data_IF_071627629426
#
_entry.id   IF_071627629426
#
_cell.length_a   1.000
_cell.length_b   1.000
_cell.length_c   1.000
_cell.angle_alpha   90.00
_cell.angle_beta   90.00
_cell.angle_gamma   90.00
#
_symmetry.space_group_name_H-M   'P 1'
#
loop_
_entity.id
_entity.type
_entity.pdbx_description
1 polymer ?
#
# COMPACT_ATOMS: atom_id res chain seq x y z
N UNK A 1 -4.39 -15.96 8.45
CA UNK A 1 -5.24 -15.85 7.48
C UNK A 1 -5.83 -14.64 7.37
N UNK A 2 -5.89 -13.85 6.53
CA UNK A 2 -6.79 -12.80 6.79
C UNK A 2 -7.90 -12.79 5.87
N UNK A 3 -8.81 -11.99 6.64
CA UNK A 3 -10.39 -12.27 6.10
C UNK A 3 -10.72 -11.96 4.60
N UNK A 4 -9.57 -11.35 4.12
CA UNK A 4 -10.09 -11.75 2.19
C UNK A 4 -9.46 -12.81 1.91
N UNK A 5 -8.64 -13.54 2.20
CA UNK A 5 -7.83 -14.54 2.09
C UNK A 5 -8.67 -15.65 2.50
N UNK A 6 -9.56 -15.74 3.88
CA UNK A 6 -10.70 -16.78 3.86
C UNK A 6 -11.87 -16.43 3.23
N UNK A 7 -11.90 -15.19 2.76
CA UNK A 7 -13.59 -14.92 1.74
C UNK A 7 -12.98 -15.74 0.55
N UNK A 8 -11.56 -15.16 -0.50
CA UNK A 8 -11.19 -16.66 -1.54
C UNK A 8 -10.92 -17.79 -1.22
N UNK A 9 -10.82 -18.30 -0.19
CA UNK A 9 -10.42 -19.45 0.06
C UNK A 9 -11.52 -19.86 0.49
N UNK A 10 -12.46 -19.33 0.95
CA UNK A 10 -14.05 -19.87 1.22
C UNK A 10 -15.12 -19.89 0.16
N UNK A 11 -14.90 -19.28 -0.77
CA UNK A 11 -15.20 -18.90 -2.33
C UNK A 11 -15.07 -20.21 -3.60
N UNK A 12 -13.31 -20.16 -3.72
CA UNK A 12 -12.64 -21.65 -3.77
C UNK A 12 -13.22 -22.64 -3.21
N UNK A 13 -13.30 -22.83 -2.20
CA UNK A 13 -13.65 -24.18 -1.60
C UNK A 13 -15.13 -24.70 -1.99
N UNK A 14 -15.88 -23.17 -1.58
CA UNK A 14 -17.39 -23.58 -2.41
C UNK A 14 -17.45 -23.60 -3.77
N UNK A 15 -16.81 -23.69 -4.40
CA UNK A 15 -16.91 -23.66 -5.79
C UNK A 15 -16.02 -24.80 -6.10
N UNK A 16 -15.38 -24.99 -5.57
CA UNK A 16 -14.32 -26.62 -5.71
C UNK A 16 -15.89 -27.99 -5.61
N UNK A 17 -15.73 -26.98 -4.32
CA UNK A 17 -16.86 -28.33 -3.23
C UNK A 17 -18.02 -28.99 -4.24
N UNK A 18 -18.70 -27.53 -5.00
CA UNK A 18 -19.78 -27.49 -6.26
C UNK A 18 -19.25 -28.47 -7.61
N UNK A 19 -18.11 -28.13 -7.82
CA UNK A 19 -17.62 -28.60 -9.09
C UNK A 19 -17.42 -30.37 -8.50
N UNK A 20 -16.81 -30.61 -7.12
CA UNK A 20 -16.48 -31.70 -6.59
C UNK A 20 -18.20 -32.61 -6.53
N UNK A 21 -19.23 -32.00 -6.14
CA UNK A 21 -20.48 -32.48 -6.11
C UNK A 21 -21.52 -32.35 -7.34
N UNK A 22 -20.92 -32.19 -8.44
CA UNK A 22 -21.44 -31.95 -9.89
C UNK A 22 -20.15 -33.67 -10.15
N UNK A 23 -19.34 -33.52 -9.84
CA UNK A 23 -18.64 -34.96 -10.28
C UNK A 23 -18.95 -36.20 -9.71
N UNK A 24 -19.52 -35.99 -8.42
CA UNK A 24 -19.47 -37.17 -7.16
C UNK A 24 -21.16 -37.24 -7.34
N UNK A 25 -21.89 -36.80 -7.90
CA UNK A 25 -23.07 -37.57 -8.66
C UNK A 25 -23.16 -38.22 -9.63
N UNK A 26 -22.36 -38.75 -9.87
CA UNK A 26 -22.26 -40.28 -11.01
C UNK A 26 -21.64 -41.63 -10.14
N UNK A 27 -22.85 -42.83 -9.99
CA UNK A 27 -22.47 -43.87 -9.35
C UNK A 27 -20.92 -44.42 -9.56
N UNK A 28 -20.22 -44.40 -10.17
CA UNK A 28 -18.22 -44.02 -10.54
C UNK A 28 -17.58 -43.69 -9.22
N UNK A 29 -18.15 -42.75 -8.46
CA UNK A 29 -17.34 -41.70 -7.22
C UNK A 29 -17.96 -42.34 -6.11
N UNK A 30 -19.17 -42.99 -6.08
CA UNK A 30 -19.32 -43.34 -4.52
C UNK A 30 -18.50 -45.05 -4.33
N UNK A 31 -18.09 -45.69 -5.44
CA UNK A 31 -17.24 -46.94 -5.43
C UNK A 31 -15.76 -46.63 -5.31
N UNK A 32 -15.49 -44.90 -5.33
CA UNK A 32 -14.22 -44.63 -5.16
C UNK A 32 -13.92 -43.53 -3.40
N UNK A 33 -14.93 -43.56 -3.36
CA UNK A 33 -15.01 -43.00 -1.90
C UNK A 33 -15.15 -44.08 -1.06
N UNK A 34 -15.65 -45.56 -0.94
CA UNK A 34 -15.21 -46.38 -0.55
C UNK A 34 -13.89 -46.80 -0.02
N UNK A 35 -12.72 -46.54 -1.42
CA UNK A 35 -11.33 -46.90 -1.44
C UNK A 35 -10.59 -46.10 -1.14
N UNK A 36 -10.23 -46.36 0.61
CA UNK A 36 -9.44 -45.21 1.88
C UNK A 36 -7.93 -44.79 0.98
N UNK A 37 -7.52 -45.39 0.16
CA UNK A 37 -6.31 -45.11 -0.26
C UNK A 37 -6.45 -43.75 -1.51
N UNK A 38 -7.61 -44.26 -2.43
CA UNK A 38 -7.52 -43.04 -3.58
C UNK A 38 -8.22 -41.83 -2.60
N UNK A 39 -9.49 -41.91 -1.67
CA UNK A 39 -9.34 -40.89 -0.85
C UNK A 39 -8.14 -40.07 -0.11
N UNK A 40 -7.53 -40.90 0.70
CA UNK A 40 -5.90 -40.07 1.00
C UNK A 40 -5.47 -39.40 -0.14
N UNK A 41 -4.84 -40.13 -1.25
CA UNK A 41 -4.37 -39.57 -2.27
C UNK A 41 -5.04 -38.30 -3.14
N UNK A 42 -6.03 -38.27 -3.26
CA UNK A 42 -7.16 -36.80 -3.59
C UNK A 42 -7.04 -35.52 -2.69
N UNK A 43 -7.17 -36.49 -1.17
CA UNK A 43 -6.92 -35.13 -0.35
C UNK A 43 -5.19 -34.33 -0.57
N UNK A 44 -4.55 -35.50 -1.00
CA UNK A 44 -3.44 -34.97 -0.73
C UNK A 44 -2.96 -33.94 -2.10
N UNK A 45 -3.29 -34.98 -2.54
CA UNK A 45 -3.57 -33.47 -4.34
C UNK A 45 -3.95 -32.68 -4.22
N UNK A 46 -5.61 -32.24 -3.61
CA UNK A 46 -6.25 -31.08 -3.60
C UNK A 46 -5.49 -30.47 -2.73
N UNK A 47 -5.36 -30.55 -1.42
CA UNK A 47 -3.89 -30.12 -0.30
C UNK A 47 -3.30 -29.54 -1.38
N UNK A 48 -2.20 -30.41 -1.99
CA UNK A 48 -1.43 -29.48 -3.09
C UNK A 48 -1.39 -28.72 -3.83
N UNK A 49 -2.82 -28.74 -4.64
CA UNK A 49 -3.23 -28.12 -5.58
C UNK A 49 -3.74 -26.83 -4.96
N UNK A 50 -4.54 -26.38 -3.67
CA UNK A 50 -4.48 -25.62 -2.51
C UNK A 50 -3.37 -24.45 -2.47
N UNK A 51 -2.25 -25.17 -1.62
CA UNK A 51 -1.20 -24.80 -1.42
C UNK A 51 -0.29 -24.35 -2.45
N UNK A 52 -0.43 -24.53 -3.96
CA UNK A 52 -0.10 -23.94 -5.21
C UNK A 52 -1.10 -22.66 -5.34
N UNK A 53 -2.07 -22.79 -5.37
CA UNK A 53 -2.74 -21.83 -6.05
C UNK A 53 -3.32 -20.80 -4.81
N UNK A 54 -3.27 -21.34 -3.75
CA UNK A 54 -3.00 -20.10 -2.67
C UNK A 54 -1.36 -19.72 -2.23
N UNK A 55 -1.16 -18.40 -2.78
CA UNK A 55 0.73 -18.10 -2.41
C UNK A 55 0.65 -17.59 -0.95
N UNK A 56 1.18 -18.49 -0.01
CA UNK A 56 1.28 -18.16 1.04
C UNK A 56 2.29 -16.97 1.64
N UNK A 57 2.18 -15.68 2.33
CA UNK A 57 2.98 -14.62 2.03
C UNK A 57 4.61 -15.28 2.86
N UNK A 58 5.39 -15.58 1.88
CA UNK A 58 6.63 -15.98 2.13
C UNK A 58 7.41 -15.51 3.16
N UNK A 59 6.93 -14.17 3.37
CA UNK A 59 7.57 -13.01 4.70
C UNK A 59 6.98 -13.72 5.89
N UNK A 60 5.67 -14.18 5.72
CA UNK A 60 5.22 -14.55 7.33
C UNK A 60 5.75 -14.70 8.70
N UNK A 61 6.74 -14.62 8.70
CA UNK A 61 7.60 -14.83 9.99
C UNK A 61 8.56 -13.43 10.31
N UNK A 62 7.98 -12.39 9.29
CA UNK A 62 8.94 -11.14 9.26
C UNK A 62 7.73 -10.24 10.04
N UNK A 63 7.63 -10.44 11.54
CA UNK A 63 6.64 -10.06 12.12
C UNK A 63 7.19 -9.99 13.86
N UNK A 64 7.43 -8.63 14.70
CA UNK A 64 7.01 -7.83 15.67
C UNK A 64 6.21 -7.95 16.33
N UNK A 65 5.72 -7.42 17.67
CA UNK A 65 4.69 -7.28 18.54
C UNK A 65 4.57 -5.50 18.00
N UNK A 66 3.63 -5.18 17.80
CA UNK A 66 3.28 -3.85 17.53
C UNK A 66 3.20 -3.09 18.78
N UNK A 67 4.11 -1.58 18.48
CA UNK A 67 4.43 -0.97 19.38
C UNK A 67 3.73 0.52 18.83
N UNK A 68 4.09 0.49 17.68
CA UNK A 68 3.11 2.16 17.16
C UNK A 68 1.85 2.38 17.67
N UNK A 69 1.51 3.69 18.25
CA UNK A 69 0.50 4.11 17.87
C UNK A 69 1.02 5.51 17.08
N UNK A 70 -0.54 6.17 16.68
CA UNK A 70 0.04 7.40 16.30
C UNK A 70 -0.51 8.47 17.18
N UNK A 71 0.31 9.20 17.63
CA UNK A 71 0.28 10.86 18.22
C UNK A 71 -1.06 10.86 19.01
N UNK A 72 -1.07 10.85 20.17
CA UNK A 72 -2.17 10.67 21.18
C UNK A 72 -3.17 12.32 20.60
N UNK A 73 -4.35 11.57 20.02
CA UNK A 73 -5.45 12.43 19.45
C UNK A 73 -5.19 13.25 17.80
N UNK A 74 -3.99 12.40 17.11
CA UNK A 74 -3.95 12.43 15.55
C UNK A 74 -4.88 11.86 14.98
N UNK A 75 -5.27 12.55 13.88
CA UNK A 75 -6.53 12.03 12.93
C UNK A 75 -6.20 12.79 11.77
N UNK A 76 -7.18 12.35 10.68
CA UNK A 76 -6.31 12.60 9.52
C UNK A 76 -7.16 13.98 9.52
N UNK A 77 -6.14 15.02 8.82
CA UNK A 77 -7.27 16.64 8.36
C UNK A 77 -8.87 15.99 7.95
N UNK A 78 -9.41 17.05 8.17
CA UNK A 78 -10.79 17.15 7.38
C UNK A 78 -10.73 17.52 5.77
N UNK A 79 -12.18 16.74 4.96
CA UNK A 79 -11.65 17.03 3.60
C UNK A 79 -11.73 18.07 2.95
N UNK A 80 -12.18 19.36 3.80
CA UNK A 80 -12.28 20.55 3.60
C UNK A 80 -10.96 21.55 3.80
N UNK A 81 -9.67 21.08 4.89
CA UNK A 81 -8.81 21.35 5.02
C UNK A 81 -7.63 20.80 4.29
N UNK A 82 -8.01 19.34 3.91
CA UNK A 82 -7.34 18.89 2.91
C UNK A 82 -7.29 19.38 1.55
N UNK A 83 -8.43 19.94 0.96
CA UNK A 83 -8.73 20.49 -0.16
C UNK A 83 -8.04 21.76 0.12
N UNK A 84 -8.05 22.89 0.90
CA UNK A 84 -7.79 24.36 1.40
C UNK A 84 -6.00 24.09 1.23
N UNK A 85 -5.30 22.97 1.59
CA UNK A 85 -3.86 23.02 1.85
C UNK A 85 -3.63 22.31 -0.06
N UNK A 86 -4.25 21.45 -0.38
CA UNK A 86 -3.72 21.14 -1.80
C UNK A 86 -4.25 22.44 -3.02
N UNK A 87 -5.17 23.40 -2.76
CA UNK A 87 -5.15 24.73 -3.29
C UNK A 87 -3.94 25.11 -3.20
N UNK A 88 -3.42 25.52 -1.70
CA UNK A 88 -1.81 26.11 -1.32
C UNK A 88 -1.17 25.55 -2.62
N UNK A 89 -0.45 24.50 -2.14
CA UNK A 89 0.39 23.88 -2.44
C UNK A 89 0.50 23.74 -3.75
N UNK A 90 -0.92 23.31 -4.85
CA UNK A 90 -0.97 23.23 -6.12
C UNK A 90 -1.79 24.03 -7.00
N UNK A 91 -1.80 25.59 -7.43
CA UNK A 91 -2.27 26.20 -7.46
C UNK A 91 -3.63 26.30 -8.86
N UNK A 92 -3.62 25.55 -9.08
CA UNK A 92 -4.52 24.28 -10.51
C UNK A 92 -5.11 23.37 -10.36
N UNK A 93 -5.09 22.66 -9.55
CA UNK A 93 -5.80 21.26 -8.77
C UNK A 93 -7.27 21.49 -9.03
N UNK A 94 -7.64 20.40 -9.73
CA UNK A 94 -9.17 20.45 -10.11
C UNK A 94 -9.62 19.29 -8.82
N UNK A 95 -10.02 19.96 -7.98
CA UNK A 95 -11.32 19.10 -6.76
C UNK A 95 -12.59 19.21 -7.22
N UNK A 96 -13.16 19.71 -7.85
CA UNK A 96 -14.73 19.68 -8.32
C UNK A 96 -14.94 18.41 -8.10
N UNK A 97 -14.61 17.56 -8.53
CA UNK A 97 -14.84 16.00 -8.08
C UNK A 97 -14.83 15.17 -6.85
N UNK A 98 -13.93 16.05 -6.16
CA UNK A 98 -13.99 15.11 -5.02
C UNK A 98 -14.72 14.73 -3.89
N UNK A 99 -16.13 15.39 -3.65
CA UNK A 99 -17.91 15.00 -2.89
C UNK A 99 -18.17 14.02 -3.49
N UNK A 100 -18.35 13.80 -5.29
CA UNK A 100 -18.74 12.45 -6.09
C UNK A 100 -17.79 11.56 -5.70
N UNK A 101 -16.26 11.62 -5.63
CA UNK A 101 -15.75 10.74 -5.16
C UNK A 101 -15.86 9.94 -4.13
N UNK A 102 -16.00 10.88 -2.81
CA UNK A 102 -16.25 10.55 -1.23
C UNK A 102 -17.12 9.72 -1.39
N UNK A 103 -18.76 10.28 -1.93
CA UNK A 103 -19.57 9.36 -1.92
C UNK A 103 -19.68 7.98 -2.92
N UNK A 104 -18.88 7.51 -3.69
CA UNK A 104 -18.85 6.24 -4.43
C UNK A 104 -18.02 5.65 -3.05
N UNK A 105 -17.13 5.99 -2.10
CA UNK A 105 -16.39 4.94 -1.55
C UNK A 105 -17.32 4.29 -0.36
N UNK A 106 -16.91 2.86 -0.75
CA UNK A 106 -17.84 1.94 -0.11
C UNK A 106 -16.61 0.83 0.55
N UNK A 107 -16.71 1.34 1.93
CA UNK A 107 -15.59 0.45 3.12
C UNK A 107 -16.50 -0.66 3.31
N UNK A 108 -16.35 -2.04 3.47
CA UNK A 108 -16.47 -2.84 4.27
C UNK A 108 -16.63 -2.46 5.37
N UNK A 109 -17.97 -2.78 6.56
CA UNK A 109 -17.67 -2.76 8.12
C UNK A 109 -16.83 -3.09 9.01
N UNK A 110 -16.32 -4.09 8.16
CA UNK A 110 -14.93 -4.95 8.95
C UNK A 110 -13.97 -4.55 8.57
N UNK A 111 -14.00 -3.15 8.15
CA UNK A 111 -12.59 -3.01 7.69
C UNK A 111 -12.31 -1.59 8.38
N UNK A 112 -13.89 -0.81 8.81
CA UNK A 112 -13.50 0.37 9.48
C UNK A 112 -12.99 0.87 10.60
N UNK A 113 -12.62 -0.14 11.47
CA UNK A 113 -11.94 0.23 12.82
C UNK A 113 -10.35 0.41 12.36
N UNK A 114 -9.92 -0.01 11.11
CA UNK A 114 -8.44 -0.09 10.40
C UNK A 114 -8.38 1.43 9.21
N UNK A 115 -9.32 2.54 9.19
CA UNK A 115 -9.36 3.43 8.25
C UNK A 115 -9.57 4.20 9.09
N UNK A 116 -7.83 5.19 8.56
CA UNK A 116 -7.58 6.54 9.23
C UNK A 116 -8.51 7.47 8.63
N UNK A 117 -8.82 7.36 7.97
CA UNK A 117 -9.81 8.59 7.13
C UNK A 117 -9.68 8.25 5.84
N UNK A 118 -10.59 9.46 5.16
CA UNK A 118 -10.21 9.55 3.61
C UNK A 118 -9.55 10.53 3.13
N UNK A 119 -8.50 10.27 2.17
CA UNK A 119 -7.40 11.23 2.18
C UNK A 119 -7.52 11.54 0.53
N UNK A 120 -7.42 12.66 0.10
CA UNK A 120 -7.52 13.40 -0.98
C UNK A 120 -5.79 13.26 -1.62
N UNK A 121 -5.69 12.47 -2.35
CA UNK A 121 -3.94 12.64 -3.44
C UNK A 121 -4.12 13.26 -4.65
N UNK A 122 -2.79 14.25 -5.27
CA UNK A 122 -2.96 14.35 -6.23
C UNK A 122 -2.54 12.91 -7.28
N UNK A 123 -2.52 12.99 -8.04
CA UNK A 123 -2.81 12.12 -9.29
C UNK A 123 -1.00 12.17 -9.45
N UNK A 124 -0.39 11.26 -9.76
CA UNK A 124 0.79 11.22 -10.36
C UNK A 124 1.21 11.58 -11.54
N UNK A 125 -0.10 11.54 -12.37
CA UNK A 125 -0.23 11.74 -13.91
C UNK A 125 -0.40 13.25 -14.19
N UNK A 126 -1.03 13.64 -12.77
CA UNK A 126 -1.13 15.60 -12.87
C UNK A 126 -0.13 16.16 -12.48
N UNK A 127 0.65 15.60 -10.89
CA UNK A 127 1.98 15.92 -10.83
C UNK A 127 3.43 16.40 -11.98
N UNK A 128 3.15 14.88 -12.86
CA UNK A 128 3.73 15.20 -14.00
C UNK A 128 3.36 16.16 -14.83
N UNK A 129 2.74 16.13 -15.09
CA UNK A 129 1.62 17.98 -15.98
C UNK A 129 2.30 18.97 -15.47
N UNK A 130 2.09 19.40 -14.39
CA UNK A 130 2.50 20.65 -13.62
C UNK A 130 3.75 20.68 -13.02
N UNK A 131 4.68 19.85 -12.74
CA UNK A 131 5.88 19.94 -11.96
C UNK A 131 6.56 19.82 -12.98
N UNK A 132 6.55 18.82 -14.43
CA UNK A 132 8.10 18.56 -15.08
C UNK A 132 7.30 18.94 -16.20
N UNK A 133 6.39 19.46 -16.70
CA UNK A 133 5.82 19.31 -18.16
C UNK A 133 6.16 18.65 -19.38
N UNK A 134 5.48 16.65 -18.45
CA UNK A 134 6.04 15.66 -19.11
C UNK A 134 4.62 14.94 -18.67
N UNK A 135 4.99 13.64 -19.87
CA UNK A 135 3.64 12.92 -19.65
C UNK A 135 4.03 11.20 -19.53
N UNK A 136 5.53 10.86 -19.05
CA UNK A 136 5.62 9.87 -18.65
C UNK A 136 6.23 9.07 -17.56
N UNK A 137 5.58 8.18 -17.41
CA UNK A 137 4.96 7.67 -15.76
C UNK A 137 6.09 7.31 -15.64
N UNK A 138 7.24 6.16 -15.87
CA UNK A 138 7.96 5.68 -15.38
C UNK A 138 9.57 6.42 -15.01
N UNK A 139 9.61 7.02 -16.23
CA UNK A 139 11.24 8.19 -16.22
C UNK A 139 11.35 9.36 -15.38
N UNK A 140 10.36 9.77 -14.77
CA UNK A 140 10.13 10.95 -14.42
C UNK A 140 9.98 10.62 -12.66
N UNK A 141 9.66 9.45 -11.97
CA UNK A 141 9.01 9.54 -10.83
C UNK A 141 10.19 9.96 -9.74
N UNK A 142 11.87 9.73 -9.69
CA UNK A 142 12.46 10.29 -8.78
C UNK A 142 12.33 11.88 -8.83
N UNK A 143 11.96 12.59 -9.73
CA UNK A 143 11.90 13.62 -10.18
C UNK A 143 10.95 14.42 -9.72
N UNK A 144 10.25 13.35 -9.47
CA UNK A 144 8.71 14.08 -8.86
C UNK A 144 8.64 13.80 -7.36
N UNK A 145 9.67 12.71 -6.46
CA UNK A 145 9.72 12.78 -5.56
C UNK A 145 11.14 13.38 -4.91
N UNK A 146 11.48 14.11 -6.07
CA UNK A 146 12.85 14.84 -5.34
C UNK A 146 11.72 16.27 -5.37
N UNK A 147 11.42 16.72 -5.98
CA UNK A 147 10.22 17.97 -6.00
C UNK A 147 9.84 18.08 -4.74
N UNK A 148 8.71 16.81 -4.37
CA UNK A 148 7.69 16.48 -2.92
C UNK A 148 9.10 17.12 -1.94
N UNK A 149 9.89 16.54 -1.83
CA UNK A 149 10.73 16.39 -0.57
C UNK A 149 11.36 17.60 -0.35
N UNK A 150 11.79 18.61 -1.81
CA UNK A 150 12.06 20.19 -1.69
C UNK A 150 10.75 20.14 -1.09
N UNK A 151 9.17 20.29 -1.54
CA UNK A 151 8.57 21.32 -0.90
C UNK A 151 8.48 20.98 0.60
N UNK A 152 8.66 19.70 1.11
CA UNK A 152 8.70 19.44 2.36
C UNK A 152 9.82 19.93 3.04
N UNK A 153 10.66 19.97 2.41
CA UNK A 153 11.91 20.89 3.15
C UNK A 153 12.05 22.05 3.23
N UNK A 154 11.34 22.71 2.95
CA UNK A 154 10.59 24.39 3.11
C UNK A 154 9.61 24.79 4.08
N UNK A 155 8.89 23.38 4.48
CA UNK A 155 7.88 23.55 5.39
C UNK A 155 8.25 23.42 6.35
N UNK A 156 9.36 22.03 7.03
CA UNK A 156 10.33 21.49 8.17
C UNK A 156 11.37 21.33 7.93
N UNK A 157 12.36 20.84 8.64
CA UNK A 157 13.29 20.42 8.70
C UNK A 157 13.84 19.23 8.26
N UNK A 158 13.93 19.02 7.02
CA UNK A 158 13.98 17.52 6.39
C UNK A 158 15.68 17.22 6.39
N UNK A 159 16.00 15.96 6.68
CA UNK A 159 17.20 15.43 6.09
C UNK A 159 17.40 14.23 5.08
N UNK A 160 17.56 14.11 4.36
CA UNK A 160 18.04 12.72 3.20
C UNK A 160 19.13 12.16 3.62
N UNK A 161 19.25 11.05 4.61
CA UNK A 161 20.47 9.91 4.84
C UNK A 161 19.71 8.40 3.92
N UNK A 162 19.00 8.43 3.01
CA UNK A 162 18.75 7.80 2.01
C UNK A 162 19.75 7.78 0.62
N UNK A 163 20.32 9.19 0.58
CA UNK A 163 21.14 9.00 -0.65
C UNK A 163 20.18 10.14 -1.39
N UNK A 164 20.61 10.17 -3.11
CA UNK A 164 20.21 10.84 -4.04
C UNK A 164 18.39 10.21 -4.36
N UNK A 165 17.70 11.53 -4.81
CA UNK A 165 16.92 10.70 -4.81
C UNK A 165 16.87 10.69 -6.56
N UNK A 166 17.00 9.71 -7.45
CA UNK A 166 17.39 10.05 -9.22
C UNK A 166 16.54 8.27 -9.39
N UNK A 167 16.62 8.23 -10.82
CA UNK A 167 16.45 7.15 -11.92
C UNK A 167 17.15 5.84 -11.30
N UNK A 168 18.37 5.90 -10.54
CA UNK A 168 19.51 4.96 -10.35
C UNK A 168 19.36 4.52 -9.31
N UNK A 169 18.26 5.30 -8.20
CA UNK A 169 18.26 5.02 -6.61
C UNK A 169 16.71 4.79 -6.07
N UNK A 170 15.93 5.59 -6.84
CA UNK A 170 14.54 4.84 -6.51
C UNK A 170 13.56 4.52 -7.90
N UNK A 171 13.15 3.26 -7.61
CA UNK A 171 11.59 2.72 -8.34
C UNK A 171 11.05 2.14 -8.00
N UNK A 172 9.40 2.59 -8.17
CA UNK A 172 8.25 2.28 -7.91
C UNK A 172 7.95 0.59 -7.86
N UNK A 173 7.78 -0.26 -7.44
CA UNK A 173 7.24 -1.62 -7.18
C UNK A 173 6.01 -1.81 -8.32
N UNK A 174 6.53 -2.58 -9.61
CA UNK A 174 6.10 -2.59 -10.86
C UNK A 174 4.30 -3.01 -10.45
N UNK A 175 3.93 -4.12 -9.44
CA UNK A 175 2.54 -4.58 -9.34
C UNK A 175 1.94 -3.17 -8.26
N UNK A 176 2.63 -2.46 -7.70
CA UNK A 176 2.01 -1.30 -7.31
C UNK A 176 1.43 0.32 -8.14
N UNK A 177 2.28 0.02 -8.80
CA UNK A 177 2.93 1.25 -10.28
C UNK A 177 1.20 0.50 -11.22
N UNK A 178 0.97 -0.64 -11.34
CA UNK A 178 -0.19 -1.09 -12.18
C UNK A 178 -1.29 -0.90 -11.50
N UNK A 179 -1.35 -1.35 -10.87
CA UNK A 179 -2.62 -0.71 -9.74
C UNK A 179 -2.87 0.92 -9.62
N UNK A 180 -1.53 2.03 -9.31
CA UNK A 180 -1.95 3.36 -9.41
C UNK A 180 -2.37 3.70 -10.87
N UNK A 181 -1.87 3.18 -11.96
CA UNK A 181 -1.70 3.69 -13.26
C UNK A 181 -3.23 2.88 -13.25
N UNK A 182 -4.09 2.00 -13.43
CA UNK A 182 -5.23 1.93 -13.17
C UNK A 182 -6.40 2.69 -12.51
N UNK A 183 -6.31 3.04 -11.30
CA UNK A 183 -6.66 3.72 -10.43
C UNK A 183 -6.92 5.31 -10.84
N UNK A 184 -5.67 5.98 -11.61
CA UNK A 184 -5.72 7.53 -12.35
C UNK A 184 -6.29 7.32 -13.47
N UNK A 185 -6.14 6.01 -14.39
CA UNK A 185 -7.00 6.45 -15.71
C UNK A 185 -8.34 6.11 -15.66
N UNK A 186 -8.83 5.32 -14.67
CA UNK A 186 -10.30 5.19 -14.11
C UNK A 186 -11.29 5.93 -13.52
N UNK A 187 -10.01 7.24 -12.61
CA UNK A 187 -10.98 8.31 -11.75
C UNK A 187 -11.04 9.66 -12.60
N UNK A 188 -12.02 10.24 -12.11
CA UNK A 188 -11.67 11.46 -13.12
C UNK A 188 -11.41 12.49 -11.96
N UNK A 189 -10.89 13.41 -12.59
CA UNK A 189 -10.11 15.02 -12.47
C UNK A 189 -8.55 14.58 -11.92
N UNK A 190 -7.77 15.53 -11.11
CA UNK A 190 -6.69 15.65 -10.92
C UNK A 190 -6.03 14.77 -9.64
N UNK A 191 -7.12 14.49 -9.08
CA UNK A 191 -6.79 13.49 -7.39
C UNK A 191 -7.58 11.93 -7.48
N UNK A 192 -7.13 11.42 -6.58
CA UNK A 192 -7.53 10.21 -5.82
C UNK A 192 -8.11 10.63 -4.80
N UNK A 193 -9.16 9.85 -4.33
CA UNK A 193 -9.74 9.91 -3.09
C UNK A 193 -10.23 8.67 -2.41
N UNK A 194 -9.22 8.28 -1.87
CA UNK A 194 -8.83 6.94 -0.94
C UNK A 194 -8.89 6.79 1.15
N UNK A 195 -9.81 5.46 0.92
CA UNK A 195 -9.66 5.23 2.18
C UNK A 195 -8.44 5.09 2.48
N UNK A 196 -7.95 5.86 3.85
CA UNK A 196 -6.28 5.12 4.15
C UNK A 196 -5.71 4.72 5.33
N UNK A 197 -4.81 3.82 5.77
CA UNK A 197 -4.25 3.46 6.73
C UNK A 197 -2.95 4.01 6.95
N UNK A 198 -2.43 5.44 7.45
CA UNK A 198 -1.01 5.69 8.02
C UNK A 198 0.27 4.96 8.31
N UNK A 199 -0.13 3.41 8.64
CA UNK A 199 1.03 2.40 8.99
C UNK A 199 0.65 1.60 10.21
N UNK A 200 -0.58 2.31 10.82
CA UNK A 200 -0.33 1.23 11.73
C UNK A 200 -1.36 0.56 11.73
N UNK A 201 -1.92 0.06 10.73
CA UNK A 201 -2.06 -1.60 9.86
C UNK A 201 -1.26 -2.85 10.09
N UNK A 202 -0.06 -2.17 9.51
CA UNK A 202 1.06 -3.64 8.91
C UNK A 202 1.92 -2.99 9.89
N UNK A 203 1.67 -1.84 11.26
CA UNK A 203 2.89 -1.80 12.39
C UNK A 203 3.37 -3.41 12.74
N UNK A 204 4.88 -3.65 13.13
CA UNK A 204 5.33 -4.50 12.84
C UNK A 204 5.36 -5.81 12.46
N UNK A 205 5.46 -5.32 11.02
CA UNK A 205 5.99 -6.41 9.91
C UNK A 205 7.05 -5.55 8.94
N UNK A 206 7.89 -6.07 8.30
CA UNK A 206 8.75 -5.97 7.70
C UNK A 206 7.99 -5.60 6.36
N UNK A 207 8.45 -4.30 5.63
CA UNK A 207 8.09 -3.59 4.97
C UNK A 207 7.22 -5.06 3.91
N UNK A 208 8.62 -6.04 3.21
CA UNK A 208 8.15 -6.74 2.14
C UNK A 208 7.29 -7.63 2.86
N UNK A 209 6.97 -7.90 4.17
CA UNK A 209 6.05 -8.89 4.34
C UNK A 209 4.24 -8.01 4.38
N UNK A 210 4.68 -7.16 4.24
CA UNK A 210 3.41 -6.41 4.67
C UNK A 210 2.88 -5.10 3.17
N UNK A 211 3.99 -5.45 2.36
CA UNK A 211 3.47 -4.86 0.61
C UNK A 211 2.99 -6.15 0.10
N UNK A 212 3.16 -7.58 0.19
CA UNK A 212 2.86 -8.84 -0.38
C UNK A 212 1.45 -8.93 0.08
N UNK A 213 1.40 -8.78 1.36
CA UNK A 213 -0.39 -9.14 2.47
C UNK A 213 -1.04 -7.68 1.62
N UNK A 214 -0.55 -6.41 1.77
CA UNK A 214 -1.68 -5.41 1.05
C UNK A 214 -1.67 -5.97 -0.35
N UNK A 215 -1.20 -5.67 -1.37
CA UNK A 215 -1.56 -6.46 -2.61
C UNK A 215 -2.28 -7.84 -2.78
N UNK A 216 -1.86 -9.23 -2.05
CA UNK A 216 -2.96 -10.20 -1.84
C UNK A 216 -3.89 -9.61 -1.35
N UNK A 217 -4.60 -8.80 -0.74
CA UNK A 217 -5.29 -8.05 0.14
C UNK A 217 -6.32 -7.23 -0.69
N UNK A 218 -6.06 -6.75 -1.71
CA UNK A 218 -7.01 -5.39 -2.52
C UNK A 218 -6.72 -4.33 -1.73
N UNK A 219 -5.34 -4.12 -0.94
CA UNK A 219 -4.99 -3.12 -0.67
C UNK A 219 -3.87 -2.55 -2.06
N UNK A 220 -3.89 -0.87 -1.82
CA UNK A 220 -2.21 -0.22 -2.07
C UNK A 220 -1.38 0.08 -1.32
N UNK A 221 -0.18 -0.67 -1.39
CA UNK A 221 0.95 -0.01 -0.40
C UNK A 221 1.23 1.25 -1.29
N UNK A 222 0.87 2.24 -0.20
CA UNK A 222 1.02 3.86 -1.01
C UNK A 222 2.36 3.82 -1.47
N UNK A 223 3.09 4.76 -2.85
CA UNK A 223 4.26 5.11 -3.00
C UNK A 223 4.61 6.35 -2.52
N UNK A 224 6.52 6.24 -2.14
CA UNK A 224 6.44 7.32 -1.72
C UNK A 224 5.65 8.66 -1.98
N UNK A 225 5.82 9.10 -3.46
CA UNK A 225 5.21 10.59 -3.86
C UNK A 225 3.42 10.59 -3.60
N UNK A 226 2.92 9.53 -3.35
CA UNK A 226 1.32 9.80 -2.86
C UNK A 226 2.04 10.09 -1.06
N UNK A 227 2.44 9.36 -0.54
CA UNK A 227 2.71 9.86 0.92
C UNK A 227 3.57 11.02 1.15
N UNK A 228 4.57 11.02 0.37
CA UNK A 228 5.17 12.69 0.49
C UNK A 228 3.88 14.07 0.16
N UNK A 229 2.71 13.98 -0.61
CA UNK A 229 1.85 14.90 -1.06
C UNK A 229 1.02 14.39 0.48
N UNK A 230 0.72 13.44 1.16
CA UNK A 230 0.07 13.43 2.53
C UNK A 230 0.75 14.30 3.70
N UNK A 231 2.15 13.62 3.16
CA UNK A 231 3.01 14.62 4.64
C UNK A 231 2.62 16.44 4.34
N UNK A 232 2.60 16.78 3.26
CA UNK A 232 2.81 18.15 3.03
C UNK A 232 1.01 18.71 2.58
N UNK A 233 0.22 17.96 3.05
CA UNK A 233 -1.17 18.07 3.39
C UNK A 233 -1.71 17.68 4.99
N UNK A 234 -1.04 17.11 5.60
CA UNK A 234 -0.81 17.58 6.93
C UNK A 234 0.20 17.55 7.88
N UNK A 235 -0.02 18.63 7.98
CA UNK A 235 1.32 19.25 8.75
C UNK A 235 1.45 18.88 10.37
N UNK A 236 0.37 18.38 10.74
CA UNK A 236 0.09 18.16 12.26
C UNK A 236 0.95 17.12 12.32
N UNK A 237 1.22 15.85 11.52
CA UNK A 237 1.43 14.98 11.47
C UNK A 237 3.09 14.85 10.89
N UNK A 238 3.83 15.83 10.55
CA UNK A 238 4.71 16.12 10.40
C UNK A 238 5.65 16.82 12.16
N UNK A 239 4.70 17.68 12.71
CA UNK A 239 5.10 17.91 13.83
C UNK A 239 5.47 17.27 15.06
N UNK A 240 4.16 16.14 14.74
CA UNK A 240 4.29 15.52 16.03
C UNK A 240 5.27 14.44 16.89
N UNK A 241 6.64 14.72 16.63
CA UNK A 241 8.00 13.89 17.03
C UNK A 241 7.89 12.65 17.11
N UNK A 242 6.86 11.77 16.48
CA UNK A 242 6.52 10.60 16.10
C UNK A 242 6.14 10.11 14.53
N UNK A 243 6.87 10.08 13.83
CA UNK A 243 6.38 10.06 12.52
C UNK A 243 7.25 8.63 11.99
N UNK A 244 6.71 7.90 11.80
CA UNK A 244 7.36 6.35 11.48
C UNK A 244 6.56 5.62 10.11
N UNK A 245 7.23 5.84 8.84
CA UNK A 245 6.42 5.22 7.99
C UNK A 245 6.73 4.30 6.87
N UNK A 246 6.92 3.41 7.00
CA UNK A 246 7.49 2.16 5.63
C UNK A 246 7.03 2.70 4.24
N UNK A 247 8.25 2.92 3.24
CA UNK A 247 7.35 3.28 1.79
C UNK A 247 7.67 2.12 0.90
N UNK A 248 6.84 1.06 1.49
CA UNK A 248 7.22 -0.53 0.60
C UNK A 248 6.82 -0.65 -0.51
N UNK A 249 6.33 0.02 -1.01
CA UNK A 249 6.14 -0.09 -2.62
C UNK A 249 6.83 0.82 -3.56
N UNK A 250 7.97 0.97 -3.03
CA UNK A 250 9.04 1.72 -3.31
C UNK A 250 10.30 0.79 -3.32
N UNK A 251 11.32 0.33 -3.82
CA UNK A 251 12.63 -0.34 -4.13
C UNK A 251 13.65 0.95 -4.45
N UNK A 252 14.89 0.86 -3.59
CA UNK A 252 15.95 1.66 -3.16
C UNK A 252 16.74 1.22 -3.73
N UNK A 253 17.91 1.64 -4.06
CA UNK A 253 19.50 1.27 -4.01
C UNK A 253 20.29 2.22 -3.75
N UNK A 254 21.07 2.11 -2.92
CA UNK A 254 21.97 3.24 -2.22
C UNK A 254 23.21 3.66 -3.10
N UNK A 255 23.31 2.15 -3.82
CA UNK A 255 25.04 2.08 -4.80
C UNK A 255 24.70 2.67 -5.83
N UNK A 256 23.53 2.84 -6.48
CA UNK A 256 22.85 3.17 -8.18
C UNK A 256 23.22 1.83 -8.60
N UNK A 257 23.12 0.33 -8.28
CA UNK A 257 23.76 -0.64 -9.11
C UNK A 257 22.48 -1.26 -10.12
N UNK A 258 21.24 -0.26 -9.60
CA UNK A 258 20.20 -0.85 -10.06
C UNK A 258 19.43 -2.92 -9.46
N UNK A 259 19.84 -2.86 -8.60
CA UNK A 259 20.03 -3.63 -7.71
C UNK A 259 19.04 -3.94 -6.61
N UNK A 260 17.78 -4.23 -6.88
CA UNK A 260 17.00 -3.29 -5.56
C UNK A 260 16.51 -4.99 -5.03
N UNK A 261 17.59 -5.48 -4.08
CA UNK A 261 17.41 -6.75 -3.28
C UNK A 261 17.22 -6.51 -2.01
N UNK A 262 17.93 -4.92 -1.58
CA UNK A 262 17.62 -4.20 -0.52
C UNK A 262 17.85 -3.24 -0.15
N UNK A 263 16.45 -2.55 0.50
CA UNK A 263 16.12 -1.95 1.00
C UNK A 263 14.67 -1.03 1.51
N UNK A 264 14.10 -0.97 2.28
CA UNK A 264 12.80 0.03 2.14
C UNK A 264 13.47 1.50 3.02
N UNK A 265 12.75 2.46 2.06
CA UNK A 265 12.80 3.82 2.60
C UNK A 265 11.73 3.83 3.68
N UNK A 266 12.27 4.57 5.19
CA UNK A 266 11.49 4.80 6.01
C UNK A 266 11.78 6.33 6.25
N UNK A 267 10.00 7.10 6.36
CA UNK A 267 10.76 8.37 7.07
C UNK A 267 10.08 8.49 8.76
N UNK A 268 11.46 8.60 9.37
CA UNK A 268 11.11 9.48 10.91
C UNK A 268 11.28 10.93 11.28
N UNK A 269 10.35 10.74 12.31
CA UNK A 269 11.06 12.25 12.86
C UNK A 269 12.12 11.82 13.69
N UNK A 270 13.51 12.29 13.71
CA UNK A 270 14.53 12.70 14.74
C UNK A 270 14.91 14.07 14.69
N UNK A 271 14.93 14.40 16.27
CA UNK A 271 14.98 15.26 17.15
C UNK A 271 14.29 16.91 16.14
N UNK A 272 13.26 16.84 15.80
CA UNK A 272 12.09 18.02 14.76
C UNK A 272 12.62 17.80 14.01
N UNK A 273 13.52 16.66 12.80
CA UNK A 273 13.82 16.68 11.42
C UNK A 273 13.05 15.74 11.14
N UNK A 274 12.26 16.20 9.79
CA UNK A 274 11.60 14.45 9.09
C UNK A 274 13.06 13.71 8.15
N UNK A 275 13.57 12.64 8.92
CA UNK A 275 14.39 11.42 8.29
C UNK A 275 13.99 10.91 7.12
N UNK A 276 14.31 10.73 6.05
CA UNK A 276 14.53 10.22 4.78
C UNK A 276 15.57 8.69 5.04
N UNK A 277 15.22 8.06 5.59
CA UNK A 277 16.49 6.78 5.74
C UNK A 277 16.23 5.48 5.16
N UNK A 278 17.03 4.46 4.88
CA UNK A 278 17.22 3.65 4.30
C UNK A 278 17.42 2.37 5.82
N UNK A 279 16.55 1.17 5.67
CA UNK A 279 16.73 0.15 6.60
C UNK A 279 15.89 -1.16 5.29
N UNK A 280 16.68 -2.51 6.53
CA UNK A 280 16.40 -3.67 5.47
C UNK A 280 14.98 -3.99 5.38
N UNK A 281 14.92 -4.41 3.86
CA UNK A 281 12.87 -4.79 3.54
C UNK A 281 12.67 -5.82 4.15
N UNK A 282 13.44 -6.69 5.01
CA UNK A 282 13.35 -7.67 6.05
C UNK A 282 13.19 -7.88 7.21
N UNK A 283 13.52 -6.43 7.62
CA UNK A 283 13.64 -6.25 9.05
C UNK A 283 12.05 -5.70 9.85
N UNK A 284 11.05 -6.44 10.63
CA UNK A 284 9.93 -5.34 11.33
C UNK A 284 10.24 -4.85 12.61
N UNK A 285 9.41 -3.94 11.96
CA UNK A 285 9.55 -2.52 13.52
C UNK A 285 8.09 -2.63 14.15
N UNK A 286 8.40 -2.62 15.30
CA UNK A 286 7.35 -2.27 16.02
C UNK A 286 6.68 -0.79 15.96
N UNK A 287 7.53 0.30 15.75
CA UNK A 287 7.16 1.36 16.01
C UNK A 287 6.36 2.19 14.64
N UNK A 288 6.34 1.72 13.58
CA UNK A 288 5.87 2.06 12.26
C UNK A 288 5.48 0.41 11.60
N UNK A 289 4.39 1.21 10.51
CA UNK A 289 4.20 0.32 9.50
C UNK A 289 4.23 0.89 8.13
N UNK A 290 3.79 0.02 7.13
CA UNK A 290 3.50 0.54 5.65
C UNK A 290 1.73 1.12 5.31
N UNK A 291 1.98 2.46 4.85
CA UNK A 291 0.73 3.34 4.70
C UNK A 291 0.29 2.73 3.81
N UNK A 292 -1.21 2.22 3.55
CA UNK A 292 -1.94 1.61 2.20
C UNK A 292 -3.29 2.48 2.02
N UNK A 293 -3.86 2.64 1.28
CA UNK A 293 -4.71 2.20 0.46
C UNK A 293 -5.90 1.26 0.66
N UNK A 294 -7.28 1.18 1.03
CA UNK A 294 -8.52 0.01 0.88
C UNK A 294 -8.84 0.23 -0.28
N UNK A 295 -8.75 -0.58 -1.02
CA UNK A 295 -8.87 -0.52 -2.47
C UNK A 295 -10.68 -1.16 -2.37
N UNK A 296 -11.48 -1.23 -3.26
CA UNK A 296 -12.82 -1.95 -3.64
C UNK A 296 -12.35 -3.26 -4.11
N UNK A 297 -12.33 -4.39 -4.17
CA UNK A 297 -12.17 -5.40 -4.94
C UNK A 297 -13.20 -5.97 -4.87
#
# INVERSE_FOLDING_TARGET
MSVGQAHRLGKFVVEALLAVRSYFSSGVVQKKISDGDWVSNFKQEFIQLVKRLIPTNPFSRERVDRAADYPKGWTLPPLDDQKARLTEIFPRIDLSHVDALVDDIKIPKSKHRFVDGIAIIPKFTHLLKTVANRSDFNSDYAMIGSELVKRISLSQSFYNKAGPIDDRHIRVDNEAMEIVSRLEGSTLGDVLVLPINFGSFYAGWSPRAAKWEALSNGQLPLISVQIFCLLLTMPDRLASGSLGVDLSADGWDPDGTQIWSSCTTYLTMEKDEIELSMGSSGEPTGGYGTPIAFLEL
#
